data_IF_793305337612
#
_entry.id   IF_793305337612
#
_cell.length_a   1.000
_cell.length_b   1.000
_cell.length_c   1.000
_cell.angle_alpha   90.00
_cell.angle_beta   90.00
_cell.angle_gamma   90.00
#
_symmetry.space_group_name_H-M   'P 1'
#
loop_
_entity.id
_entity.type
_entity.pdbx_description
1 polymer ?
#
# COMPACT_ATOMS: atom_id res chain seq x y z
N UNK A 1 18.15 11.68 1.91
CA UNK A 1 16.39 11.97 2.49
C UNK A 1 15.91 10.96 2.20
N UNK A 2 15.61 10.31 2.81
CA UNK A 2 14.87 8.80 2.61
C UNK A 2 13.55 10.00 2.00
N UNK A 3 12.52 8.70 1.06
CA UNK A 3 12.06 9.17 0.35
C UNK A 3 10.86 8.18 0.77
N UNK A 4 9.69 8.58 1.30
CA UNK A 4 8.00 8.28 1.73
C UNK A 4 7.40 8.17 -0.04
N UNK A 5 7.63 6.27 0.38
CA UNK A 5 6.65 5.98 -0.81
C UNK A 5 4.98 5.26 0.62
N UNK A 6 3.87 5.49 -0.27
CA UNK A 6 2.35 5.17 0.30
C UNK A 6 1.78 4.25 -0.64
N UNK A 7 1.06 2.74 -0.17
CA UNK A 7 0.46 2.47 -1.52
C UNK A 7 -1.12 1.70 -0.78
N UNK A 8 -1.96 1.90 -1.34
CA UNK A 8 -3.09 1.29 -1.11
C UNK A 8 -3.51 0.04 -2.13
N UNK A 9 -3.41 -1.31 -1.44
CA UNK A 9 -3.88 -2.41 -1.84
C UNK A 9 -5.51 -2.86 -2.05
N UNK A 10 -6.02 -2.96 -3.10
CA UNK A 10 -7.53 -3.93 -2.91
C UNK A 10 -8.12 -4.55 -3.69
N UNK A 11 -8.56 -5.61 -3.30
CA UNK A 11 -9.18 -6.58 -4.09
C UNK A 11 -10.58 -7.04 -3.56
N UNK A 12 -11.56 -6.56 -4.69
CA UNK A 12 -12.98 -7.02 -3.89
C UNK A 12 -13.59 -8.76 -3.90
N UNK A 13 -12.70 -9.13 -4.96
CA UNK A 13 -12.75 -11.18 -4.77
C UNK A 13 -11.03 -11.57 -4.41
N UNK A 14 -11.94 -11.33 -2.43
CA UNK A 14 -10.89 -11.89 -1.36
C UNK A 14 -9.91 -11.41 -1.07
N UNK A 15 -9.12 -12.00 -0.21
CA UNK A 15 -7.65 -11.27 0.48
C UNK A 15 -6.43 -11.66 -0.32
N UNK A 16 -6.55 -12.46 -0.81
CA UNK A 16 -4.98 -13.08 -1.74
C UNK A 16 -4.50 -11.87 -2.40
N UNK A 17 -4.81 -11.60 -3.56
CA UNK A 17 -3.98 -10.81 -4.12
C UNK A 17 -4.32 -9.12 -3.20
N UNK A 18 -4.85 -9.08 -2.29
CA UNK A 18 -4.49 -7.76 -1.47
C UNK A 18 -3.25 -7.77 -0.86
N UNK A 19 -3.42 -9.40 -0.08
CA UNK A 19 -1.51 -9.27 0.63
C UNK A 19 -0.32 -9.53 -0.33
N UNK A 20 -0.86 -10.18 -1.41
CA UNK A 20 0.23 -10.51 -1.86
C UNK A 20 1.01 -9.21 -2.97
N UNK A 21 0.07 -8.48 -3.46
CA UNK A 21 0.34 -7.11 -4.02
C UNK A 21 1.08 -6.01 -2.68
N UNK A 22 0.25 -5.83 -1.31
CA UNK A 22 1.15 -5.53 -0.44
C UNK A 22 2.51 -5.75 -0.11
N UNK A 23 2.93 -7.01 -0.19
CA UNK A 23 3.78 -7.58 0.37
C UNK A 23 5.09 -7.61 -1.07
N UNK A 24 4.89 -7.41 -2.06
CA UNK A 24 5.50 -7.44 -2.94
C UNK A 24 5.97 -5.61 -3.71
N UNK A 25 5.01 -5.13 -2.90
CA UNK A 25 5.32 -3.50 -2.69
C UNK A 25 6.27 -2.95 -1.82
N UNK A 26 5.41 -3.46 -0.72
CA UNK A 26 6.73 -3.37 0.51
C UNK A 26 8.06 -3.80 0.28
N UNK A 27 8.54 -5.30 -0.43
CA UNK A 27 9.36 -6.02 -0.76
C UNK A 27 10.48 -4.92 -1.60
N UNK A 28 9.71 -4.76 -2.41
CA UNK A 28 10.28 -3.50 -3.66
C UNK A 28 10.63 -1.95 -3.24
N UNK A 29 9.68 -1.50 -2.69
CA UNK A 29 10.11 -0.33 -1.81
C UNK A 29 11.27 -0.17 -1.20
N UNK A 30 11.45 -0.88 -0.19
CA UNK A 30 12.33 -1.45 0.31
C UNK A 30 13.96 -1.63 -0.02
N UNK A 31 14.07 -2.63 -1.04
CA UNK A 31 14.84 -2.50 -2.24
C UNK A 31 15.42 -1.44 -2.78
N UNK A 32 14.47 -0.63 -3.33
CA UNK A 32 14.35 0.74 -3.54
C UNK A 32 15.06 1.47 -2.70
N UNK A 33 14.88 1.44 -1.31
CA UNK A 33 15.73 2.81 -0.42
C UNK A 33 14.29 3.22 0.29
N UNK A 34 13.03 3.17 -0.07
CA UNK A 34 12.07 3.95 0.33
C UNK A 34 11.47 3.47 1.57
N UNK A 35 11.05 4.63 2.24
CA UNK A 35 10.67 4.41 3.79
C UNK A 35 8.77 3.76 3.01
N UNK A 36 8.29 2.47 3.40
CA UNK A 36 6.59 2.54 2.50
C UNK A 36 6.10 2.00 3.90
N UNK A 37 4.67 2.51 4.14
CA UNK A 37 3.54 2.57 4.39
C UNK A 37 2.02 2.16 3.56
N UNK A 38 1.64 0.70 3.71
CA UNK A 38 0.30 0.45 2.83
C UNK A 38 -0.40 0.18 3.82
N UNK A 39 -1.94 0.54 3.32
CA UNK A 39 -3.00 0.46 3.12
C UNK A 39 -3.78 -0.94 2.91
N UNK A 40 -4.22 -1.67 3.02
CA UNK A 40 -5.36 -2.86 2.28
C UNK A 40 -6.45 -2.76 3.19
N UNK A 41 -7.32 -2.96 1.83
CA UNK A 41 -9.02 -3.16 2.54
C UNK A 41 -8.86 -4.12 1.28
N UNK A 42 -9.73 -5.21 2.30
CA UNK A 42 -9.92 -6.62 2.03
C UNK A 42 -11.57 -7.14 3.19
N UNK A 43 -12.53 -8.22 2.33
CA UNK A 43 -13.38 -8.47 3.25
C UNK A 43 -12.96 -8.23 4.66
N UNK A 44 -12.10 -8.31 5.66
CA UNK A 44 -12.05 -7.77 6.39
C UNK A 44 -11.75 -6.85 6.96
N UNK A 45 -12.10 -5.61 6.04
CA UNK A 45 -11.94 -4.10 6.41
C UNK A 45 -10.78 -3.62 6.08
N UNK A 46 -10.22 -2.34 6.74
CA UNK A 46 -9.39 -1.77 6.44
C UNK A 46 -8.11 -1.97 7.55
N UNK A 47 -6.95 -2.20 6.92
CA UNK A 47 -5.86 -2.44 8.02
C UNK A 47 -4.87 -1.82 7.19
N UNK A 48 -3.98 -1.00 8.45
CA UNK A 48 -2.84 -0.09 8.54
C UNK A 48 -3.63 1.26 7.57
N UNK A 49 -4.34 1.87 8.02
CA UNK A 49 -4.98 3.25 7.56
C UNK A 49 -4.01 4.25 7.25
N UNK A 50 -4.14 5.00 6.09
CA UNK A 50 -3.06 5.50 5.88
C UNK A 50 -4.33 7.05 6.12
N UNK A 51 -3.02 8.26 6.85
CA UNK A 51 -3.80 9.12 7.43
C UNK A 51 -3.27 10.20 6.39
N UNK A 52 -3.98 11.39 7.21
CA UNK A 52 -3.18 12.74 5.81
C UNK A 52 -1.74 12.96 5.81
N UNK A 53 -1.66 13.03 7.18
CA UNK A 53 -0.13 13.14 7.22
C UNK A 53 1.02 12.48 6.72
N UNK A 54 0.32 11.13 6.24
CA UNK A 54 0.99 10.37 5.47
C UNK A 54 1.09 10.21 3.84
N UNK A 55 -0.33 11.39 3.75
CA UNK A 55 -0.19 11.32 2.25
C UNK A 55 0.40 12.75 1.77
N UNK A 56 0.31 13.35 2.48
CA UNK A 56 1.35 14.92 3.10
C UNK A 56 2.81 14.66 2.64
N UNK A 57 3.37 13.67 3.31
CA UNK A 57 4.51 13.24 3.32
C UNK A 57 5.24 12.43 2.00
N UNK A 58 3.78 12.09 1.34
CA UNK A 58 4.78 10.70 0.68
C UNK A 58 4.72 11.47 -0.48
N UNK A 59 5.90 10.90 -1.57
CA UNK A 59 6.93 11.30 -2.71
C UNK A 59 5.77 10.19 -3.78
N UNK A 60 5.52 9.51 -3.39
CA UNK A 60 4.96 8.47 -4.28
C UNK A 60 3.72 7.58 -3.22
N UNK A 61 2.65 7.75 -4.24
CA UNK A 61 1.53 7.21 -3.99
C UNK A 61 1.10 6.75 -5.17
N UNK A 62 0.84 5.00 -4.45
CA UNK A 62 0.42 3.60 -5.46
C UNK A 62 -0.95 3.22 -4.90
N UNK A 63 -1.61 3.43 -6.37
CA UNK A 63 -3.19 2.60 -6.22
C UNK A 63 -2.98 1.22 -6.89
N UNK A 64 -2.55 -0.28 -5.77
CA UNK A 64 -2.98 -1.36 -6.63
C UNK A 64 -4.05 -1.71 -6.52
N UNK A 65 -5.12 -1.53 -7.06
CA UNK A 65 -6.40 -1.68 -7.01
C UNK A 65 -7.10 -2.88 -8.24
N UNK A 66 -8.07 -3.77 -8.06
CA UNK A 66 -8.52 -4.29 -8.61
C UNK A 66 -10.31 -3.90 -9.07
N UNK A 67 -10.42 -3.55 -10.22
CA UNK A 67 -12.01 -2.62 -10.74
C UNK A 67 -12.46 -4.28 -11.33
N UNK A 68 -13.43 -4.02 -11.18
CA UNK A 68 -15.01 -4.97 -11.75
C UNK A 68 -15.62 -4.26 -12.81
#
# INVERSE_FOLDING_TARGET
>A
MSKKLIALCACPMGLAHTFMAAQALEEAAVEAGYEVKIETQGADGIQNRLTAQDIAEATIIIHSVAVT
#
